data_IF_847529799375
#
_entry.id   IF_847529799375
#
_cell.length_a   1.000
_cell.length_b   1.000
_cell.length_c   1.000
_cell.angle_alpha   90.00
_cell.angle_beta   90.00
_cell.angle_gamma   90.00
#
_symmetry.space_group_name_H-M   'P 1'
#
loop_
_entity.id
_entity.type
_entity.pdbx_description
1 polymer ?
#
# COMPACT_ATOMS: atom_id res chain seq x y z
N UNK A 1 11.07 -4.09 -4.22
CA UNK A 1 9.93 -4.96 -3.73
C UNK A 1 8.43 -4.90 -4.45
N UNK A 2 7.67 -6.40 -4.56
CA UNK A 2 6.73 -6.30 -5.08
C UNK A 2 5.41 -6.32 -4.45
N UNK A 3 4.33 -5.46 -4.40
CA UNK A 3 3.31 -5.41 -3.57
C UNK A 3 1.82 -6.24 -4.45
N UNK A 4 1.59 -7.42 -4.12
CA UNK A 4 0.30 -8.14 -4.87
C UNK A 4 -0.64 -7.58 -4.53
N UNK A 5 -1.87 -7.00 -5.06
CA UNK A 5 -2.85 -6.62 -5.17
C UNK A 5 -4.56 -7.81 -5.54
N UNK A 6 -4.70 -7.95 -4.40
CA UNK A 6 -5.08 -8.82 -4.69
C UNK A 6 -6.69 -9.00 -5.14
N UNK A 7 -7.12 -8.03 -5.20
CA UNK A 7 -8.37 -7.23 -5.89
C UNK A 7 -7.84 -7.07 -8.04
N UNK A 8 -6.51 -6.75 -7.90
CA UNK A 8 -6.73 -6.67 -9.51
C UNK A 8 -5.85 -8.04 -9.83
N UNK A 9 -5.54 -9.19 -9.24
CA UNK A 9 -4.77 -10.18 -9.70
C UNK A 9 -3.30 -9.58 -10.21
N UNK A 10 -2.52 -8.65 -9.94
CA UNK A 10 -1.66 -7.62 -10.42
C UNK A 10 -0.55 -7.56 -9.09
N UNK A 11 0.65 -6.86 -10.17
CA UNK A 11 1.44 -6.74 -8.59
C UNK A 11 2.13 -5.47 -8.82
N UNK A 12 2.67 -4.54 -7.98
CA UNK A 12 3.47 -3.21 -8.54
C UNK A 12 4.48 -3.23 -7.70
N UNK A 13 5.48 -2.80 -8.72
CA UNK A 13 7.28 -2.82 -8.22
C UNK A 13 7.06 -1.30 -7.19
N UNK A 14 7.08 -1.67 -5.74
CA UNK A 14 7.76 -0.13 -5.25
C UNK A 14 8.74 0.51 -5.46
N UNK A 15 9.70 0.32 -6.30
CA UNK A 15 10.79 0.85 -7.04
C UNK A 15 10.52 1.92 -7.79
N UNK A 16 9.43 1.95 -8.25
CA UNK A 16 9.13 2.74 -9.20
C UNK A 16 7.92 3.74 -8.28
N UNK A 17 7.48 3.66 -6.99
CA UNK A 17 6.73 4.34 -6.29
C UNK A 17 7.26 5.74 -6.15
N UNK A 18 7.09 6.69 -5.96
CA UNK A 18 7.63 7.77 -5.75
C UNK A 18 6.82 8.18 -4.23
N UNK A 19 5.90 7.67 -3.67
CA UNK A 19 5.37 8.43 -2.88
C UNK A 19 3.79 6.97 -2.56
N UNK A 20 4.59 6.37 -0.90
CA UNK A 20 2.76 5.44 -0.46
C UNK A 20 2.65 6.79 0.70
N UNK A 21 1.19 6.38 0.79
CA UNK A 21 0.56 7.07 1.30
C UNK A 21 -0.94 6.70 2.12
N UNK A 22 -1.28 7.82 3.34
CA UNK A 22 -3.15 7.38 3.42
C UNK A 22 -3.83 8.50 2.93
N UNK A 23 -4.69 8.11 2.80
CA UNK A 23 -5.72 8.89 2.10
C UNK A 23 -7.28 8.79 3.02
N UNK A 24 -7.55 9.85 4.06
CA UNK A 24 -9.12 9.98 4.66
C UNK A 24 -9.76 9.48 3.56
N UNK A 25 -10.90 9.08 3.82
CA UNK A 25 -11.92 8.27 3.31
C UNK A 25 -13.63 8.77 3.89
N UNK A 26 -14.38 9.08 3.70
CA UNK A 26 -15.72 9.19 4.19
C UNK A 26 -15.90 8.38 5.83
N UNK A 27 -15.56 6.96 5.47
CA UNK A 27 -15.98 5.88 6.59
C UNK A 27 -14.82 5.08 6.81
N UNK A 28 -13.49 6.13 6.51
CA UNK A 28 -12.53 5.13 6.96
C UNK A 28 -11.09 5.68 5.93
N UNK A 29 -10.31 4.79 5.49
CA UNK A 29 -8.95 5.49 5.19
C UNK A 29 -8.69 4.39 3.93
N UNK A 30 -7.59 4.95 3.09
CA UNK A 30 -6.82 3.90 2.25
C UNK A 30 -5.83 3.99 1.64
N UNK A 31 -4.85 3.02 2.03
CA UNK A 31 -3.59 3.12 1.34
C UNK A 31 -3.30 3.28 -0.35
N UNK A 32 -2.81 4.32 -0.30
CA UNK A 32 -2.37 4.79 -1.51
C UNK A 32 -0.60 4.31 -2.64
N UNK A 33 -0.46 4.19 -3.87
CA UNK A 33 1.10 4.42 -4.29
C UNK A 33 0.72 5.52 -5.55
N UNK A 34 1.75 6.68 -5.64
CA UNK A 34 1.20 6.80 -6.78
C UNK A 34 2.97 6.10 -7.70
N UNK A 35 2.14 5.73 -8.34
CA UNK A 35 2.93 4.58 -9.79
C UNK A 35 3.28 5.65 -10.76
N UNK A 36 4.75 5.87 -11.62
CA UNK A 36 4.52 6.83 -12.55
C UNK A 36 3.34 7.99 -13.05
N UNK A 37 3.00 9.11 -11.97
CA UNK A 37 1.65 9.87 -11.94
C UNK A 37 0.65 9.23 -11.83
N UNK A 38 0.70 7.88 -11.71
CA UNK A 38 -0.97 7.22 -11.49
C UNK A 38 -1.28 6.82 -9.89
N UNK A 39 -2.41 7.11 -9.22
CA UNK A 39 -2.37 6.29 -7.90
C UNK A 39 -3.18 5.47 -8.37
N UNK A 40 -2.68 4.17 -7.34
CA UNK A 40 -2.97 2.70 -7.73
C UNK A 40 -3.42 2.51 -5.61
N UNK A 41 -4.52 2.39 -5.82
CA UNK A 41 -4.86 1.97 -4.11
C UNK A 41 -4.55 0.53 -4.03
N UNK A 42 -3.95 -0.07 -2.81
CA UNK A 42 -3.11 -0.65 -2.55
C UNK A 42 -4.33 -1.66 -1.21
N UNK A 43 -4.99 -0.62 -0.12
CA UNK A 43 -5.70 -1.57 0.15
C UNK A 43 -6.56 -0.12 0.77
N UNK A 44 -8.07 -0.76 1.79
CA UNK A 44 -8.66 -0.25 1.88
C UNK A 44 -9.38 -0.45 3.19
N UNK A 45 -9.50 0.40 4.34
CA UNK A 45 -9.25 0.17 6.09
C UNK A 45 -10.22 0.68 6.64
N UNK A 46 -11.28 0.57 7.75
CA UNK A 46 -11.89 0.80 9.12
C UNK A 46 -11.67 2.30 9.19
N UNK A 47 -10.84 2.25 9.14
CA UNK A 47 -10.16 3.69 10.02
C UNK A 47 -8.39 4.38 9.47
N UNK A 48 -8.14 5.53 10.17
CA UNK A 48 -7.08 5.82 9.50
C UNK A 48 -5.73 5.10 9.92
N UNK A 49 -6.07 4.59 11.13
CA UNK A 49 -5.15 4.35 12.33
C UNK A 49 -4.39 2.77 11.76
N UNK A 50 -5.60 1.91 11.40
CA UNK A 50 -5.50 0.88 10.66
C UNK A 50 -4.59 0.89 9.38
N UNK A 51 -4.96 1.87 8.45
CA UNK A 51 -4.11 2.04 7.44
C UNK A 51 -2.94 2.71 7.58
N UNK A 52 -2.51 3.44 8.66
CA UNK A 52 -1.27 3.66 9.15
C UNK A 52 -0.20 2.62 9.60
N UNK A 53 -1.35 1.58 10.14
CA UNK A 53 -0.32 0.47 10.95
C UNK A 53 0.31 -0.47 9.54
N UNK A 54 -0.46 -0.59 8.29
CA UNK A 54 0.02 -1.33 7.20
C UNK A 54 0.72 -0.38 6.19
N UNK A 55 0.69 1.05 6.35
CA UNK A 55 1.84 1.90 5.81
C UNK A 55 2.82 1.82 6.49
N UNK A 56 3.14 1.48 8.38
CA UNK A 56 4.19 1.36 8.75
C UNK A 56 5.25 -0.08 8.29
N UNK A 57 4.17 -1.16 8.46
CA UNK A 57 4.51 -2.39 8.08
C UNK A 57 5.23 -2.60 7.14
N UNK A 58 4.10 -1.77 5.72
CA UNK A 58 4.76 -1.80 4.30
C UNK A 58 6.43 -1.41 3.69
N UNK A 59 6.25 0.01 5.16
CA UNK A 59 7.93 0.10 5.06
C UNK A 59 8.96 -0.72 6.23
N UNK A 60 8.52 -1.20 6.98
CA UNK A 60 9.53 -2.51 7.35
C UNK A 60 9.75 -3.70 6.50
N UNK A 61 9.07 -4.13 6.27
CA UNK A 61 8.95 -5.32 5.29
C UNK A 61 10.06 -4.38 3.28
N UNK A 62 9.68 -3.10 3.31
CA UNK A 62 10.56 -2.84 2.20
C UNK A 62 12.33 -2.25 2.78
N UNK A 63 12.35 -1.93 4.08
CA UNK A 63 13.56 -2.12 4.56
C UNK A 63 14.64 -3.28 5.12
N UNK A 64 13.41 -4.79 5.31
CA UNK A 64 14.11 -5.59 5.20
C UNK A 64 14.29 -6.84 4.18
N UNK A 65 14.02 -5.79 3.35
CA UNK A 65 14.11 -6.57 2.09
C UNK A 65 13.45 -7.95 1.17
N UNK A 66 12.43 -7.37 2.02
CA UNK A 66 11.33 -8.31 1.59
C UNK A 66 11.00 -8.14 -0.24
N UNK A 67 10.93 -9.63 -0.77
CA UNK A 67 10.81 -9.59 -1.90
C UNK A 67 9.60 -9.21 -2.71
N UNK A 68 8.31 -10.37 -1.98
CA UNK A 68 6.73 -10.10 -2.22
C UNK A 68 5.92 -9.95 -1.18
N UNK A 69 5.31 -8.55 -1.05
CA UNK A 69 4.29 -8.48 0.03
C UNK A 69 2.93 -8.71 -0.60
N UNK A 70 1.82 -9.19 0.30
CA UNK A 70 0.85 -9.30 0.37
C UNK A 70 -0.30 -8.45 1.60
N UNK A 71 -0.90 -7.74 1.12
CA UNK A 71 -1.06 -6.77 2.41
C UNK A 71 -2.29 -7.57 2.18
N UNK A 72 -2.71 -8.37 3.82
CA UNK A 72 -3.96 -8.82 4.11
C UNK A 72 -4.70 -7.69 4.62
N UNK A 73 -5.95 -7.76 4.60
CA UNK A 73 -6.70 -6.66 5.45
C UNK A 73 -6.99 -6.81 6.63
#
# INVERSE_FOLDING_TARGET
>A
MWIYLEHEANCINTDHVSRLYVEPTGSGAALKADLNGKTIMLGYYDNRDAARAALAELITLRESGAAVVKLSK
#
